data_IF_307020789067
#
_entry.id   IF_307020789067
#
_cell.length_a   1.000
_cell.length_b   1.000
_cell.length_c   1.000
_cell.angle_alpha   90.00
_cell.angle_beta   90.00
_cell.angle_gamma   90.00
#
_symmetry.space_group_name_H-M   'P 1'
#
loop_
_entity.id
_entity.type
_entity.pdbx_description
1 polymer ?
#
# COMPACT_ATOMS: atom_id res chain seq x y z
N UNK A 1 -52.61 -30.90 -24.44
CA UNK A 1 -51.62 -32.02 -23.41
C UNK A 1 -50.10 -31.52 -24.59
N UNK A 2 -49.87 -31.34 -25.63
CA UNK A 2 -48.73 -30.77 -25.93
C UNK A 2 -48.57 -29.45 -25.60
N UNK A 3 -49.31 -28.70 -25.77
CA UNK A 3 -48.68 -26.95 -24.96
C UNK A 3 -48.70 -27.16 -23.74
N UNK A 4 -49.00 -27.74 -23.20
CA UNK A 4 -48.90 -27.14 -21.20
C UNK A 4 -47.33 -28.31 -21.16
N UNK A 5 -46.78 -29.02 -21.96
CA UNK A 5 -45.06 -29.95 -21.99
C UNK A 5 -44.60 -28.83 -22.62
N UNK A 6 -44.98 -27.95 -23.94
CA UNK A 6 -43.97 -26.53 -23.62
C UNK A 6 -43.71 -25.84 -23.60
N UNK A 7 -45.04 -25.01 -22.49
CA UNK A 7 -44.92 -24.42 -21.51
C UNK A 7 -43.75 -24.46 -20.40
N UNK A 8 -44.32 -25.94 -19.71
CA UNK A 8 -43.05 -26.63 -18.87
C UNK A 8 -41.41 -26.63 -19.57
N UNK A 9 -41.21 -27.12 -20.60
CA UNK A 9 -39.85 -27.21 -21.15
C UNK A 9 -39.17 -25.36 -21.11
N UNK A 10 -39.99 -24.42 -21.61
CA UNK A 10 -39.95 -23.50 -21.78
C UNK A 10 -39.32 -22.43 -20.37
N UNK A 11 -39.94 -22.87 -19.64
CA UNK A 11 -40.23 -22.43 -18.08
C UNK A 11 -38.81 -22.73 -17.47
N UNK A 12 -38.23 -24.15 -17.60
CA UNK A 12 -37.41 -24.75 -17.12
C UNK A 12 -36.06 -24.20 -17.79
N UNK A 13 -35.97 -23.32 -18.83
CA UNK A 13 -34.94 -23.28 -19.77
C UNK A 13 -34.76 -21.68 -19.38
N UNK A 14 -36.04 -21.22 -18.71
CA UNK A 14 -35.60 -19.63 -18.88
C UNK A 14 -35.25 -19.55 -17.13
N UNK A 15 -35.55 -20.40 -16.26
CA UNK A 15 -34.88 -20.34 -14.98
C UNK A 15 -33.53 -21.10 -15.18
N UNK A 16 -33.32 -21.88 -15.71
CA UNK A 16 -31.47 -22.62 -16.33
C UNK A 16 -31.03 -21.21 -16.30
N UNK A 17 -31.40 -20.17 -17.60
CA UNK A 17 -30.51 -19.02 -18.39
C UNK A 17 -30.69 -17.83 -16.99
N UNK A 18 -31.31 -17.82 -15.97
CA UNK A 18 -31.48 -16.98 -14.63
C UNK A 18 -30.68 -17.19 -13.85
N UNK A 19 -30.65 -18.69 -13.52
CA UNK A 19 -29.55 -19.04 -12.81
C UNK A 19 -27.85 -18.70 -13.18
N UNK A 20 -27.66 -19.50 -14.03
CA UNK A 20 -26.92 -19.07 -15.11
C UNK A 20 -26.12 -17.38 -15.28
N UNK A 21 -27.42 -16.69 -15.13
CA UNK A 21 -26.57 -15.13 -14.90
C UNK A 21 -26.46 -14.89 -13.74
N UNK A 22 -27.27 -15.31 -12.72
CA UNK A 22 -27.30 -15.11 -11.25
C UNK A 22 -25.53 -15.97 -10.91
N UNK A 23 -25.12 -17.10 -11.24
CA UNK A 23 -24.06 -17.52 -11.07
C UNK A 23 -22.66 -16.57 -11.32
N UNK A 24 -23.25 -16.19 -12.82
CA UNK A 24 -21.98 -15.07 -13.26
C UNK A 24 -21.74 -14.03 -12.43
N UNK A 25 -22.82 -13.00 -12.26
CA UNK A 25 -22.72 -11.80 -11.29
C UNK A 25 -22.16 -12.31 -10.19
N UNK A 26 -22.47 -13.70 -9.04
CA UNK A 26 -21.28 -13.83 -7.91
C UNK A 26 -20.01 -14.30 -8.31
N UNK A 27 -20.19 -15.02 -9.43
CA UNK A 27 -18.85 -15.15 -9.44
C UNK A 27 -17.42 -13.88 -10.00
N UNK A 28 -18.33 -12.83 -10.52
CA UNK A 28 -17.75 -11.56 -10.62
C UNK A 28 -17.63 -10.63 -9.45
N UNK A 29 -18.39 -11.03 -8.23
CA UNK A 29 -18.62 -10.11 -7.29
C UNK A 29 -17.74 -11.08 -5.77
N UNK A 30 -17.35 -12.21 -6.35
CA UNK A 30 -16.42 -13.21 -5.53
C UNK A 30 -14.87 -12.54 -5.74
N UNK A 31 -14.59 -12.57 -7.05
CA UNK A 31 -13.25 -11.81 -7.41
C UNK A 31 -13.13 -10.79 -7.40
N UNK A 32 -13.82 -9.51 -7.20
CA UNK A 32 -13.69 -8.23 -6.49
C UNK A 32 -13.46 -8.38 -5.64
N UNK A 33 -14.46 -9.28 -4.43
CA UNK A 33 -13.85 -9.04 -3.04
C UNK A 33 -12.63 -9.71 -2.19
N UNK A 34 -12.18 -10.52 -3.31
CA UNK A 34 -11.04 -11.36 -3.06
C UNK A 34 -9.72 -10.11 -3.45
N UNK A 35 -10.00 -9.61 -4.45
CA UNK A 35 -9.04 -8.21 -4.64
C UNK A 35 -8.76 -7.35 -4.02
N UNK A 36 -10.12 -6.76 -3.42
CA UNK A 36 -10.24 -5.66 -2.45
C UNK A 36 -9.94 -6.28 -0.90
N UNK A 37 -10.02 -7.61 -0.42
CA UNK A 37 -9.59 -7.98 0.53
C UNK A 37 -8.17 -8.39 1.25
N UNK A 38 -7.65 -8.63 -0.02
CA UNK A 38 -5.59 -8.94 -0.27
C UNK A 38 -4.99 -7.44 0.08
N UNK A 39 -5.95 -6.34 -1.39
CA UNK A 39 -5.71 -5.07 -1.12
C UNK A 39 -5.38 -4.08 0.23
N UNK A 40 -6.90 -4.58 1.07
CA UNK A 40 -7.04 -4.11 1.97
C UNK A 40 -5.96 -4.40 3.03
N UNK A 41 -5.76 -5.46 3.62
CA UNK A 41 -4.96 -6.91 3.84
C UNK A 41 -3.30 -5.86 4.02
N UNK A 42 -2.68 -6.46 2.99
CA UNK A 42 -1.97 -5.13 2.25
C UNK A 42 -1.11 -4.25 2.76
N UNK A 43 -2.43 -2.94 2.61
CA UNK A 43 -1.93 -1.29 2.75
C UNK A 43 -1.97 -1.39 4.71
N UNK A 44 -2.81 -2.38 5.13
CA UNK A 44 -2.99 -2.45 6.71
C UNK A 44 -1.59 -2.52 7.11
N UNK A 45 -0.86 -3.79 6.47
CA UNK A 45 0.15 -4.51 7.34
C UNK A 45 1.07 -3.35 6.83
N UNK A 46 1.67 -2.74 5.81
CA UNK A 46 2.47 -1.60 5.52
C UNK A 46 2.53 -0.81 6.29
N UNK A 47 0.95 -0.16 6.16
CA UNK A 47 0.84 0.80 7.27
C UNK A 47 1.62 1.18 9.25
N UNK A 48 0.84 -0.20 9.26
CA UNK A 48 1.45 -0.71 10.56
C UNK A 48 2.99 -0.57 10.56
N UNK A 49 4.10 -1.25 9.66
CA UNK A 49 5.11 -1.02 9.42
C UNK A 49 5.57 0.91 9.63
N UNK A 50 4.84 1.07 8.45
CA UNK A 50 5.48 2.72 8.47
C UNK A 50 5.36 3.41 9.95
N UNK A 51 3.96 3.24 10.46
CA UNK A 51 3.84 3.88 11.67
C UNK A 51 5.07 3.31 12.63
N UNK A 52 5.29 2.48 12.40
CA UNK A 52 6.49 2.10 13.78
C UNK A 52 8.07 2.46 13.31
N UNK A 53 8.18 3.00 11.86
CA UNK A 53 9.24 3.27 11.53
C UNK A 53 9.11 4.82 11.83
N UNK A 54 8.07 5.53 12.06
CA UNK A 54 8.11 6.81 12.09
C UNK A 54 9.41 7.50 13.34
N UNK A 55 9.34 6.20 14.32
CA UNK A 55 10.37 7.28 15.43
C UNK A 55 11.62 7.07 15.01
N UNK A 56 12.28 5.96 14.54
CA UNK A 56 13.26 5.89 13.63
C UNK A 56 13.73 6.96 12.62
N UNK A 57 12.90 7.44 11.78
CA UNK A 57 12.71 8.41 10.63
C UNK A 57 12.91 9.94 11.70
N UNK A 58 12.33 9.98 12.59
CA UNK A 58 12.43 11.46 13.43
C UNK A 58 13.63 11.86 13.41
N UNK A 59 14.52 10.58 14.52
CA UNK A 59 15.86 10.21 14.54
C UNK A 59 17.06 10.59 13.51
N UNK A 60 16.78 9.82 12.20
CA UNK A 60 17.72 9.61 10.71
C UNK A 60 17.41 11.56 10.75
N UNK A 61 16.18 12.05 10.51
CA UNK A 61 15.99 13.49 9.75
C UNK A 61 16.51 14.68 11.56
N UNK A 62 16.68 14.24 12.52
CA UNK A 62 17.30 14.93 13.43
C UNK A 62 18.89 14.87 13.35
N UNK A 63 19.11 13.14 13.34
CA UNK A 63 20.85 13.14 12.99
C UNK A 63 21.43 14.27 11.74
N UNK A 64 20.64 13.84 10.80
CA UNK A 64 20.86 14.42 9.31
C UNK A 64 21.11 16.07 9.55
N UNK A 65 20.53 16.88 10.25
CA UNK A 65 20.37 18.24 10.30
C UNK A 65 21.40 18.56 11.79
N UNK A 66 22.14 17.55 12.38
CA UNK A 66 23.13 18.29 13.43
C UNK A 66 24.52 18.43 13.05
N UNK A 67 25.20 18.79 13.72
CA UNK A 67 26.80 18.78 13.65
C UNK A 67 27.42 17.84 14.07
N UNK A 68 26.78 16.74 14.66
CA UNK A 68 26.97 15.31 15.02
C UNK A 68 27.48 14.60 13.36
N UNK A 69 26.28 14.57 12.72
CA UNK A 69 26.44 14.18 11.29
C UNK A 69 27.78 14.40 10.90
N UNK A 70 27.96 16.24 10.74
CA UNK A 70 28.75 16.81 9.89
C UNK A 70 30.05 16.57 10.52
N UNK A 71 30.17 16.10 11.38
CA UNK A 71 31.78 15.55 12.66
C UNK A 71 31.64 14.25 11.96
N UNK A 72 30.99 13.47 12.26
CA UNK A 72 31.31 11.97 11.91
C UNK A 72 31.32 11.66 10.38
N UNK A 73 30.94 12.40 9.47
CA UNK A 73 30.80 12.81 8.10
C UNK A 73 32.57 13.07 7.75
N UNK A 74 32.93 13.89 8.59
CA UNK A 74 34.31 14.66 7.64
C UNK A 74 34.99 13.41 8.61
N UNK A 75 34.95 13.10 9.79
CA UNK A 75 35.74 11.75 10.21
C UNK A 75 36.00 10.91 9.62
N UNK A 76 34.97 10.44 8.75
CA UNK A 76 34.88 9.48 7.69
C UNK A 76 35.85 9.56 6.42
N UNK A 77 35.86 10.72 5.73
CA UNK A 77 36.52 11.54 4.72
C UNK A 77 37.77 11.74 5.08
N UNK A 78 38.14 11.54 6.18
CA UNK A 78 39.71 11.75 6.79
C UNK A 78 39.79 10.50 6.84
N UNK A 79 39.47 9.41 7.03
CA UNK A 79 40.44 8.21 7.07
C UNK A 79 39.94 7.68 8.54
N UNK A 80 39.12 8.69 9.70
CA UNK A 80 39.29 8.40 10.74
C UNK A 80 38.61 7.35 11.77
N UNK A 81 37.52 6.82 11.02
CA UNK A 81 36.74 5.45 11.53
C UNK A 81 37.36 4.65 10.84
N UNK A 82 36.95 3.15 11.14
CA UNK A 82 37.22 1.81 11.35
C UNK A 82 37.28 1.61 9.64
N UNK A 83 37.64 0.83 8.92
CA UNK A 83 37.19 0.16 7.43
C UNK A 83 36.29 -0.41 7.35
N UNK A 84 35.87 -1.39 8.32
CA UNK A 84 34.50 -2.26 8.63
C UNK A 84 33.18 -1.43 8.89
N UNK A 85 33.56 -0.37 9.42
CA UNK A 85 32.13 0.38 9.70
C UNK A 85 31.10 0.60 8.69
N UNK A 86 29.93 -0.03 9.29
CA UNK A 86 28.40 0.31 8.05
C UNK A 86 28.41 1.95 8.67
N UNK A 87 28.23 2.38 7.48
CA UNK A 87 28.71 4.27 7.14
C UNK A 87 27.87 4.82 6.06
N UNK A 88 26.68 3.59 5.76
CA UNK A 88 25.27 4.05 5.22
C UNK A 88 24.26 5.16 5.42
N UNK A 89 24.34 5.47 6.74
CA UNK A 89 24.29 6.78 7.25
C UNK A 89 24.65 7.88 6.91
N UNK A 90 26.35 8.04 6.61
CA UNK A 90 27.17 9.18 5.99
C UNK A 90 27.33 9.67 4.69
N UNK A 91 26.04 8.75 3.62
CA UNK A 91 25.93 8.80 2.63
C UNK A 91 24.81 9.69 2.57
N UNK A 92 25.61 11.00 2.42
CA UNK A 92 24.81 12.53 2.08
C UNK A 92 23.46 11.62 1.20
N UNK A 93 23.33 11.08 -0.13
CA UNK A 93 22.27 10.67 -1.62
C UNK A 93 21.33 9.55 -0.02
N UNK A 94 22.03 8.39 0.62
CA UNK A 94 21.20 8.07 1.03
C UNK A 94 20.12 8.00 2.14
N UNK A 95 20.36 9.10 3.05
CA UNK A 95 19.82 10.12 4.02
C UNK A 95 18.64 10.75 3.33
N UNK A 96 19.36 11.62 2.54
CA UNK A 96 18.57 12.87 1.32
C UNK A 96 16.85 12.47 0.74
N UNK A 97 17.55 10.63 0.12
CA UNK A 97 16.36 9.88 -0.81
C UNK A 97 15.75 9.28 0.25
N UNK A 98 15.53 8.74 1.46
CA UNK A 98 14.67 8.17 2.36
C UNK A 98 13.75 8.95 3.17
N UNK A 99 14.52 10.06 3.28
CA UNK A 99 13.74 11.45 3.57
C UNK A 99 12.93 12.03 2.81
N UNK A 100 13.06 12.21 1.28
CA UNK A 100 12.15 12.55 0.36
C UNK A 100 11.25 11.75 -0.02
N UNK A 101 11.70 10.14 -0.17
CA UNK A 101 10.43 9.46 -0.45
C UNK A 101 9.09 9.45 0.79
N UNK A 102 9.64 9.57 1.91
CA UNK A 102 9.12 9.74 3.11
C UNK A 102 7.89 10.93 2.96
N UNK A 103 8.38 12.47 2.74
CA UNK A 103 7.58 13.22 1.93
C UNK A 103 6.95 13.07 1.41
N UNK A 104 6.72 12.56 0.51
CA UNK A 104 6.42 11.78 -1.05
C UNK A 104 5.04 10.77 -0.10
N UNK A 105 5.60 10.01 0.23
CA UNK A 105 4.60 9.01 0.81
C UNK A 105 3.40 9.85 1.94
N UNK A 106 4.08 10.68 2.57
CA UNK A 106 3.09 11.66 3.53
C UNK A 106 2.03 12.77 2.86
N UNK A 107 2.56 13.08 1.80
CA UNK A 107 1.52 13.50 0.48
C UNK A 107 0.55 12.60 0.10
N UNK A 108 1.11 11.77 -0.32
CA UNK A 108 0.04 10.81 -0.77
C UNK A 108 -0.81 10.33 -0.22
N UNK A 109 -0.63 10.17 1.32
CA UNK A 109 -1.75 9.24 2.52
C UNK A 109 -2.67 11.01 3.11
N UNK A 110 -2.06 11.70 3.11
CA UNK A 110 -2.93 13.51 3.20
C UNK A 110 -4.26 13.42 1.42
N UNK A 111 -3.59 13.32 0.76
CA UNK A 111 -4.45 13.21 -0.48
C UNK A 111 -5.01 12.21 -0.89
N UNK A 112 -4.74 11.09 -0.35
CA UNK A 112 -5.91 9.63 0.32
C UNK A 112 -6.91 9.94 1.20
N UNK A 113 -6.40 10.45 1.95
CA UNK A 113 -7.67 11.09 2.93
C UNK A 113 -8.16 11.82 2.76
N UNK A 114 -8.04 13.03 1.98
CA UNK A 114 -8.72 14.19 1.38
C UNK A 114 -9.97 13.68 0.51
N UNK A 115 -9.39 12.53 -0.14
CA UNK A 115 -10.48 11.76 -1.46
C UNK A 115 -11.45 11.20 -0.63
N UNK A 116 -10.67 10.19 0.02
CA UNK A 116 -11.65 9.47 0.89
C UNK A 116 -12.93 10.01 1.77
N UNK A 117 -12.52 11.10 2.56
CA UNK A 117 -13.60 12.28 2.86
C UNK A 117 -14.33 13.15 1.86
N UNK A 118 -13.93 13.43 0.85
CA UNK A 118 -15.25 14.34 -0.01
C UNK A 118 -15.63 13.13 -1.09
N UNK A 119 -15.20 11.99 -1.33
CA UNK A 119 -16.11 11.12 -1.83
C UNK A 119 -17.67 10.55 -1.52
N UNK A 120 -17.62 10.73 0.29
CA UNK A 120 -18.44 9.60 0.84
C UNK A 120 -19.58 10.72 0.70
N UNK A 121 -19.90 12.13 -0.30
CA UNK A 121 -21.26 12.59 -0.22
C UNK A 121 -21.99 12.39 -1.72
#
# INVERSE_FOLDING_TARGET
MIESFSISLQKNTYQEQYIMKQIERINQMEERLEQVVAAVKNMLLALEQYEKAQEAKAMLETYYGSDDWKKDYADDEAGRLPQDLKRGVLSEDALWNVLDDCKELDTRLSQLVTKVLSGRG
#
